data_IF_256409322961
#
_entry.id   IF_256409322961
#
_cell.length_a   1.000
_cell.length_b   1.000
_cell.length_c   1.000
_cell.angle_alpha   90.00
_cell.angle_beta   90.00
_cell.angle_gamma   90.00
#
_symmetry.space_group_name_H-M   'P 1'
#
loop_
_entity.id
_entity.type
_entity.pdbx_description
1 polymer ?
#
# COMPACT_ATOMS: atom_id res chain seq x y z
N UNK A 1 19.19 -6.97 -10.11
CA UNK A 1 18.45 -6.22 -9.00
C UNK A 1 19.23 -4.71 -8.71
N UNK A 2 18.48 -4.10 -9.99
CA UNK A 2 19.21 -2.59 -9.68
C UNK A 2 18.41 -1.58 -8.33
N UNK A 3 19.73 -1.91 -7.53
CA UNK A 3 19.47 -0.56 -6.26
C UNK A 3 20.09 0.54 -6.90
N UNK A 4 19.67 1.60 -7.81
CA UNK A 4 20.00 2.65 -8.17
C UNK A 4 20.58 3.32 -6.80
N UNK A 5 21.85 3.41 -7.06
CA UNK A 5 23.04 3.58 -5.36
C UNK A 5 22.07 5.16 -4.98
N UNK A 6 22.06 5.07 -3.70
CA UNK A 6 21.32 6.13 -2.91
C UNK A 6 22.89 7.39 -3.01
N UNK A 7 22.67 8.31 -2.96
CA UNK A 7 23.71 9.52 -2.34
C UNK A 7 23.93 9.24 -1.29
N UNK A 8 25.42 9.75 -0.61
CA UNK A 8 25.55 9.18 1.06
C UNK A 8 24.87 10.13 1.35
N UNK A 9 24.16 11.14 1.49
CA UNK A 9 23.22 11.84 2.13
C UNK A 9 21.90 11.29 2.03
N UNK A 10 21.20 10.95 1.44
CA UNK A 10 20.54 9.46 1.40
C UNK A 10 20.40 8.32 2.32
N UNK A 11 22.01 7.69 2.39
CA UNK A 11 22.43 6.47 2.98
C UNK A 11 21.96 6.83 4.57
N UNK A 12 22.84 8.37 5.43
CA UNK A 12 22.91 8.18 5.83
C UNK A 12 21.15 9.03 6.79
N UNK A 13 20.44 9.81 5.67
CA UNK A 13 19.13 9.23 6.05
C UNK A 13 18.40 7.92 6.23
N UNK A 14 19.05 7.08 5.59
CA UNK A 14 18.45 5.58 6.29
C UNK A 14 18.59 5.24 7.35
N UNK A 15 20.01 5.49 8.06
CA UNK A 15 20.57 4.86 9.22
C UNK A 15 19.70 5.69 9.76
N UNK A 16 19.76 7.27 9.92
CA UNK A 16 19.19 8.17 11.16
C UNK A 16 17.31 7.35 11.32
N UNK A 17 16.73 6.93 10.16
CA UNK A 17 15.49 6.73 10.08
C UNK A 17 15.35 5.17 11.09
N UNK A 18 16.09 4.54 10.47
CA UNK A 18 15.90 3.24 10.79
C UNK A 18 16.48 3.16 12.72
N UNK A 19 17.30 3.75 12.88
CA UNK A 19 17.91 3.82 14.03
C UNK A 19 16.86 4.70 15.02
N UNK A 20 16.12 5.51 14.75
CA UNK A 20 14.95 6.04 15.79
C UNK A 20 13.60 5.35 15.52
N UNK A 21 13.18 4.60 14.68
CA UNK A 21 12.01 4.07 14.56
C UNK A 21 12.09 2.63 14.90
N UNK A 22 13.61 1.86 14.87
CA UNK A 22 13.58 0.73 15.65
C UNK A 22 14.33 0.78 17.10
N UNK A 23 14.87 2.30 17.71
CA UNK A 23 14.31 2.39 19.15
C UNK A 23 12.96 1.95 19.77
N UNK A 24 12.15 2.99 19.01
CA UNK A 24 10.63 2.83 19.27
C UNK A 24 10.08 1.77 19.54
N UNK A 25 10.82 0.78 18.39
CA UNK A 25 10.08 -1.06 18.12
C UNK A 25 10.38 -1.40 19.03
N UNK A 26 11.73 -1.64 19.54
CA UNK A 26 12.44 -2.36 20.58
C UNK A 26 11.55 -1.92 22.06
N UNK A 27 11.58 -0.79 22.28
CA UNK A 27 10.64 -0.55 23.50
C UNK A 27 9.60 -1.07 23.81
N UNK A 28 8.99 -1.27 22.25
CA UNK A 28 7.24 -1.88 22.20
C UNK A 28 7.71 -3.48 21.76
N UNK A 29 8.75 -4.02 21.97
CA UNK A 29 8.99 -5.59 21.87
C UNK A 29 8.35 -5.60 20.25
N UNK A 30 8.66 -5.05 19.16
CA UNK A 30 7.93 -5.09 17.85
C UNK A 30 9.42 -5.96 16.90
N UNK A 31 9.13 -7.00 16.30
CA UNK A 31 10.31 -6.95 15.06
C UNK A 31 10.58 -5.67 14.51
N UNK A 32 12.41 -5.49 14.09
CA UNK A 32 13.05 -4.18 13.56
C UNK A 32 12.62 -3.96 12.34
N UNK A 33 12.02 -2.89 11.63
CA UNK A 33 12.41 -2.81 10.09
C UNK A 33 13.55 -3.04 9.54
N UNK A 34 12.93 -3.86 7.96
CA UNK A 34 14.42 -3.44 6.95
C UNK A 34 14.63 -2.50 6.44
N UNK A 35 15.75 -2.97 5.96
CA UNK A 35 16.37 -0.97 5.10
C UNK A 35 15.44 -0.80 3.77
N UNK A 36 15.12 -1.91 3.41
CA UNK A 36 14.42 -2.02 1.95
C UNK A 36 13.19 -1.35 2.28
N UNK A 37 12.48 -1.95 3.82
CA UNK A 37 11.16 -1.24 4.06
C UNK A 37 11.49 0.27 4.63
N UNK A 38 12.62 0.52 5.30
CA UNK A 38 13.11 2.25 4.98
C UNK A 38 13.00 3.20 4.21
N UNK A 39 13.87 2.38 3.41
CA UNK A 39 14.17 3.21 1.74
C UNK A 39 12.34 3.55 1.12
N UNK A 40 11.44 1.92 1.57
CA UNK A 40 10.63 3.32 0.78
C UNK A 40 9.65 4.36 1.57
N UNK A 41 10.00 4.52 2.58
CA UNK A 41 8.99 5.53 3.47
C UNK A 41 9.55 6.62 3.20
N UNK A 42 11.22 6.22 3.07
CA UNK A 42 11.76 7.69 2.43
C UNK A 42 11.81 8.09 1.30
N UNK A 43 12.02 7.53 0.14
CA UNK A 43 11.58 7.79 -1.13
C UNK A 43 9.79 8.42 -1.52
N UNK A 44 8.81 7.81 -0.48
CA UNK A 44 7.50 8.57 -0.87
C UNK A 44 8.10 9.75 0.22
N UNK A 45 8.51 10.53 1.11
CA UNK A 45 8.87 11.73 1.03
C UNK A 45 10.20 12.14 0.73
N UNK A 46 10.43 11.94 0.03
CA UNK A 46 12.30 13.05 -0.87
C UNK A 46 13.38 12.36 0.34
N UNK A 47 13.19 11.68 0.83
CA UNK A 47 14.17 11.71 2.17
C UNK A 47 13.93 12.59 3.22
N UNK A 48 12.75 13.38 3.49
CA UNK A 48 12.86 13.99 4.30
C UNK A 48 12.17 12.99 5.53
N UNK A 49 13.26 13.35 6.63
CA UNK A 49 13.29 11.87 7.38
C UNK A 49 12.11 11.71 8.78
N UNK A 50 11.55 13.14 8.79
CA UNK A 50 10.05 13.59 10.22
C UNK A 50 9.33 13.61 9.16
N UNK A 51 9.09 13.91 8.41
CA UNK A 51 7.78 13.91 7.28
C UNK A 51 7.74 11.54 6.77
N UNK A 52 8.63 11.15 6.73
CA UNK A 52 8.93 9.63 6.41
C UNK A 52 8.27 8.92 7.72
N UNK A 53 8.80 9.41 9.03
CA UNK A 53 8.21 8.96 10.37
C UNK A 53 6.73 9.12 10.72
N UNK A 54 6.48 10.73 10.21
CA UNK A 54 5.26 10.32 10.49
C UNK A 54 4.20 9.46 9.85
N UNK A 55 4.81 9.36 8.36
CA UNK A 55 4.05 8.39 7.26
C UNK A 55 3.95 7.04 7.76
N UNK A 56 5.20 6.37 8.18
CA UNK A 56 5.14 5.10 8.89
C UNK A 56 4.36 4.97 10.15
N UNK A 57 4.54 6.27 10.98
CA UNK A 57 3.81 5.98 12.20
C UNK A 57 1.73 5.65 11.43
N UNK A 58 1.50 6.83 10.38
CA UNK A 58 0.30 6.43 10.28
C UNK A 58 0.12 5.21 9.43
N UNK A 59 0.46 4.57 8.81
CA UNK A 59 0.71 3.17 7.92
C UNK A 59 0.67 2.39 9.13
N UNK A 60 1.69 2.04 10.46
CA UNK A 60 1.45 1.25 11.17
C UNK A 60 0.16 1.17 12.26
N UNK A 61 -0.34 2.61 12.43
CA UNK A 61 -1.71 2.71 12.95
C UNK A 61 -2.71 2.47 12.64
N UNK A 62 -2.90 2.78 10.96
CA UNK A 62 -3.88 2.25 10.30
C UNK A 62 -3.95 0.66 9.95
N UNK A 63 -3.06 0.21 10.12
CA UNK A 63 -2.98 -1.32 9.62
C UNK A 63 -3.16 -1.75 10.68
N UNK A 64 -3.02 -1.49 11.88
CA UNK A 64 -3.48 -2.01 13.12
C UNK A 64 -4.72 -1.78 13.44
N UNK A 65 -5.22 -0.84 13.29
CA UNK A 65 -6.74 -0.55 13.46
C UNK A 65 -7.39 -1.47 11.91
N UNK A 66 -7.23 -1.77 11.12
CA UNK A 66 -8.22 -2.22 10.00
C UNK A 66 -7.49 -3.57 10.21
N UNK A 67 -7.13 -4.68 11.31
CA UNK A 67 -6.18 -5.69 10.96
C UNK A 67 -5.64 -5.98 9.87
N UNK A 68 -4.68 -5.34 9.33
CA UNK A 68 -4.08 -5.91 8.12
C UNK A 68 -2.30 -5.95 8.75
N UNK A 69 -2.12 -6.96 9.43
CA UNK A 69 -0.90 -7.65 9.47
C UNK A 69 -1.31 -9.19 9.74
N UNK A 70 -0.54 -10.63 9.60
CA UNK A 70 -0.34 -11.56 10.14
C UNK A 70 -1.39 -12.40 9.55
N UNK A 71 -2.31 -11.85 8.08
CA UNK A 71 -2.66 -12.60 7.40
C UNK A 71 -1.96 -13.55 6.74
N UNK A 72 -2.83 -14.70 6.16
CA UNK A 72 -2.46 -15.28 4.83
C UNK A 72 -3.37 -15.38 4.19
N UNK A 73 -2.74 -14.99 2.51
CA UNK A 73 -3.28 -14.99 1.27
C UNK A 73 -3.78 -16.59 0.74
N UNK A 74 -3.28 -17.47 1.35
CA UNK A 74 -3.12 -18.77 1.01
C UNK A 74 -4.47 -19.41 1.46
N UNK A 75 -5.51 -18.67 2.64
CA UNK A 75 -6.15 -19.44 3.45
C UNK A 75 -7.51 -18.60 3.06
N UNK A 76 -8.93 -19.24 2.97
CA UNK A 76 -9.91 -18.69 3.53
C UNK A 76 -10.02 -18.02 4.21
N UNK A 77 -10.93 -16.71 4.00
CA UNK A 77 -11.51 -16.57 3.00
C UNK A 77 -10.86 -15.58 2.27
N UNK A 78 -9.76 -15.14 2.25
CA UNK A 78 -8.48 -14.17 1.76
C UNK A 78 -8.40 -14.59 0.01
N UNK A 79 -8.45 -16.21 0.44
CA UNK A 79 -7.76 -16.85 -1.10
C UNK A 79 -8.53 -16.52 -2.17
N UNK A 80 -10.22 -16.70 -1.27
CA UNK A 80 -11.43 -16.74 -2.59
C UNK A 80 -11.63 -15.27 -2.99
N UNK A 81 -11.18 -14.28 -1.88
CA UNK A 81 -11.03 -12.76 -2.29
C UNK A 81 -10.61 -12.26 -3.34
N UNK A 82 -9.21 -12.58 -3.55
CA UNK A 82 -8.04 -12.18 -4.34
C UNK A 82 -8.53 -12.71 -5.54
N UNK A 83 -9.33 -14.13 -5.59
CA UNK A 83 -9.53 -14.61 -6.64
C UNK A 83 -10.57 -14.10 -7.66
N UNK A 84 -11.36 -13.13 -6.73
CA UNK A 84 -12.45 -12.01 -7.37
C UNK A 84 -11.90 -11.20 -8.52
N UNK A 85 -10.54 -10.91 -8.27
CA UNK A 85 -9.58 -9.87 -9.18
C UNK A 85 -10.50 -8.42 -9.12
N UNK A 86 -11.43 -8.26 -8.10
CA UNK A 86 -12.25 -7.00 -7.66
C UNK A 86 -10.86 -5.75 -7.34
N UNK A 87 -9.77 -6.12 -7.42
CA UNK A 87 -8.66 -5.35 -7.33
C UNK A 87 -7.67 -5.78 -7.69
N UNK A 88 -7.18 -5.12 -8.67
CA UNK A 88 -5.87 -5.61 -9.65
C UNK A 88 -5.01 -4.71 -9.83
N UNK A 89 -3.25 -5.26 -9.90
CA UNK A 89 -2.24 -4.52 -10.37
C UNK A 89 -2.07 -4.89 -11.79
N UNK A 90 -2.45 -3.70 -12.51
CA UNK A 90 -2.19 -3.85 -14.08
C UNK A 90 -0.57 -4.86 -14.45
N UNK A 91 -0.08 -5.24 -15.85
CA UNK A 91 1.24 -5.95 -15.98
C UNK A 91 1.84 -4.28 -16.36
N UNK A 92 0.80 -3.50 -17.15
CA UNK A 92 1.38 -2.19 -18.13
C UNK A 92 1.54 -1.33 -16.93
N UNK A 93 2.27 -0.33 -17.55
CA UNK A 93 2.43 1.28 -16.53
C UNK A 93 1.86 2.09 -17.60
N UNK A 94 1.71 3.32 -16.74
CA UNK A 94 1.20 4.65 -17.59
C UNK A 94 2.41 4.94 -18.19
N UNK A 95 2.15 6.10 -18.93
CA UNK A 95 3.76 6.75 -19.77
C UNK A 95 4.45 7.81 -18.64
N UNK A 96 4.43 7.57 -17.34
CA UNK A 96 5.24 8.29 -16.36
C UNK A 96 6.07 6.90 -15.53
N UNK A 97 5.79 5.92 -15.91
CA UNK A 97 6.52 4.25 -15.64
C UNK A 97 5.65 4.34 -14.16
N UNK A 98 4.41 4.75 -13.93
CA UNK A 98 3.55 4.30 -12.39
C UNK A 98 3.22 3.14 -12.61
N UNK A 99 2.49 2.60 -11.50
CA UNK A 99 1.59 1.24 -11.92
C UNK A 99 0.45 1.82 -11.70
N UNK A 100 -0.17 0.84 -12.20
CA UNK A 100 -2.23 1.16 -12.57
C UNK A 100 -2.41 0.12 -11.65
N UNK A 101 -3.40 0.49 -10.65
CA UNK A 101 -4.11 -0.16 -9.50
C UNK A 101 -5.63 0.22 -10.26
N UNK A 102 -6.32 -1.26 -10.12
CA UNK A 102 -7.99 -0.98 -10.94
C UNK A 102 -8.89 -1.32 -9.34
N UNK A 103 -9.74 -0.87 -9.03
CA UNK A 103 -10.80 -1.47 -8.33
C UNK A 103 -11.88 -1.78 -9.04
N UNK A 104 -12.19 -2.94 -9.54
CA UNK A 104 -13.88 -3.17 -10.22
C UNK A 104 -14.99 -3.68 -9.12
N UNK A 105 -15.68 -1.96 -9.09
CA UNK A 105 -16.66 -2.04 -8.61
C UNK A 105 -17.87 -3.34 -8.96
N UNK A 106 -18.16 -3.62 -10.18
CA UNK A 106 -19.46 -4.69 -10.25
C UNK A 106 -18.54 -6.11 -9.72
N UNK A 107 -17.55 -6.48 -9.40
CA UNK A 107 -17.09 -7.59 -8.53
C UNK A 107 -17.13 -7.07 -6.92
N UNK A 108 -17.31 -6.45 -6.25
CA UNK A 108 -17.60 -6.15 -5.10
C UNK A 108 -19.40 -6.37 -4.64
N UNK A 109 -19.44 -7.69 -4.09
CA UNK A 109 -20.70 -7.95 -3.62
C UNK A 109 -20.67 -8.20 -1.89
N UNK A 110 -20.78 -6.56 -1.33
CA UNK A 110 -20.79 -6.55 0.26
C UNK A 110 -21.20 -7.60 1.18
N UNK A 111 -22.49 -8.31 0.79
CA UNK A 111 -22.81 -9.74 1.43
C UNK A 111 -21.98 -11.04 1.51
N UNK A 112 -21.21 -10.78 0.10
CA UNK A 112 -20.15 -11.90 0.43
C UNK A 112 -18.68 -11.96 1.12
N UNK A 113 -18.42 -10.61 1.05
CA UNK A 113 -16.97 -10.48 1.85
C UNK A 113 -17.13 -9.56 2.94
N UNK A 114 -16.18 -9.83 3.50
CA UNK A 114 -16.25 -8.44 4.91
C UNK A 114 -14.90 -7.84 4.46
N UNK A 115 -15.69 -6.41 4.91
CA UNK A 115 -14.48 -4.96 4.33
C UNK A 115 -13.05 -5.38 4.91
N UNK A 116 -13.10 -5.91 5.75
CA UNK A 116 -11.63 -6.06 6.37
C UNK A 116 -11.05 -7.22 5.25
N UNK A 117 -11.24 -8.50 4.62
CA UNK A 117 -10.97 -9.75 3.96
C UNK A 117 -10.17 -8.43 2.75
N UNK A 118 -11.50 -7.89 2.16
CA UNK A 118 -11.21 -6.83 0.98
C UNK A 118 -10.24 -5.78 0.81
N UNK A 119 -9.37 -5.57 2.61
CA UNK A 119 -8.62 -4.43 2.33
C UNK A 119 -7.56 -5.41 2.49
N UNK A 120 -7.45 -6.63 3.35
CA UNK A 120 -6.21 -7.88 3.28
C UNK A 120 -5.87 -8.04 1.62
N UNK A 121 -6.52 -8.33 1.00
CA UNK A 121 -6.54 -8.10 -0.65
C UNK A 121 -5.71 -7.49 -1.30
N UNK A 122 -6.22 -5.77 -0.92
CA UNK A 122 -5.80 -4.90 -1.27
C UNK A 122 -4.47 -4.47 -0.93
N UNK A 123 -4.20 -4.98 0.20
CA UNK A 123 -2.77 -4.61 0.62
C UNK A 123 -2.16 -5.50 0.47
N UNK A 124 -2.46 -6.59 0.28
CA UNK A 124 -1.67 -8.11 -0.66
C UNK A 124 -0.58 -7.29 -1.66
N UNK A 125 -1.61 -7.29 -2.53
CA UNK A 125 -1.69 -6.61 -3.93
C UNK A 125 -0.07 -5.74 -4.09
N UNK A 126 -0.43 -4.72 -3.02
CA UNK A 126 -0.24 -3.00 -2.57
C UNK A 126 1.49 -3.46 -2.02
N UNK A 127 1.67 -4.47 -1.61
CA UNK A 127 2.67 -4.95 -1.10
C UNK A 127 3.60 -5.33 -2.38
N UNK A 128 3.38 -6.69 -2.71
CA UNK A 128 4.37 -7.04 -3.67
C UNK A 128 4.42 -5.56 -4.94
N UNK A 129 3.34 -5.05 -5.29
CA UNK A 129 3.64 -3.88 -6.33
C UNK A 129 4.65 -2.93 -5.49
N UNK A 130 4.91 -3.01 -4.43
CA UNK A 130 5.77 -1.73 -3.74
C UNK A 130 7.33 -2.77 -3.62
N UNK A 131 7.36 -3.80 -4.10
CA UNK A 131 8.76 -4.37 -3.90
C UNK A 131 9.53 -3.89 -4.93
N UNK A 132 8.90 -3.60 -6.05
CA UNK A 132 9.23 -3.11 -7.36
C UNK A 132 9.84 -1.91 -6.87
N UNK A 133 10.85 -1.31 -7.60
CA UNK A 133 11.88 0.17 -7.34
C UNK A 133 10.91 1.18 -8.27
N UNK A 134 11.04 0.52 -9.20
CA UNK A 134 9.92 1.98 -10.18
C UNK A 134 8.91 2.19 -9.75
N UNK A 135 7.78 1.06 -9.15
CA UNK A 135 6.61 1.43 -8.52
C UNK A 135 7.38 2.49 -7.32
N UNK A 136 8.11 2.26 -6.56
CA UNK A 136 8.84 3.19 -5.47
C UNK A 136 8.70 4.73 -5.43
N UNK A 137 9.55 5.03 -6.63
CA UNK A 137 9.88 6.02 -7.23
C UNK A 137 8.41 6.95 -8.72
N UNK A 138 7.87 6.14 -9.54
CA UNK A 138 7.10 6.43 -10.54
C UNK A 138 5.74 6.89 -9.88
N UNK A 139 5.36 5.83 -8.60
CA UNK A 139 4.00 6.06 -7.78
C UNK A 139 3.36 4.79 -8.19
N UNK A 140 2.20 5.21 -7.91
CA UNK A 140 0.71 4.27 -8.44
C UNK A 140 -0.70 5.25 -9.01
N UNK A 141 -1.42 4.77 -10.15
CA UNK A 141 -2.17 5.44 -10.65
C UNK A 141 -3.44 4.32 -9.87
N UNK A 142 -4.37 5.17 -9.02
CA UNK A 142 -5.62 4.22 -8.97
C UNK A 142 -6.92 4.28 -10.07
N UNK A 143 -7.25 3.71 -10.14
CA UNK A 143 -8.61 3.81 -10.98
C UNK A 143 -9.54 2.53 -10.14
N UNK A 144 -10.74 3.64 -9.65
CA UNK A 144 -12.22 2.89 -9.50
C UNK A 144 -12.65 3.09 -10.83
N UNK A 145 -13.36 1.49 -11.31
CA UNK A 145 -13.62 1.39 -12.51
C UNK A 145 -15.71 1.24 -11.65
N UNK A 146 -16.25 2.24 -12.01
CA UNK A 146 -17.91 1.67 -11.97
C UNK A 146 -18.45 1.53 -13.05
N UNK A 147 -17.97 0.57 -14.05
CA UNK A 147 -18.91 0.49 -15.37
C UNK A 147 -19.30 -0.84 -15.25
N UNK A 148 -20.80 -0.81 -15.55
CA UNK A 148 -21.82 -1.92 -15.01
C UNK A 148 -21.82 -2.38 -13.86
N UNK A 149 -21.69 -1.35 -12.62
CA UNK A 149 -21.65 -1.32 -11.48
C UNK A 149 -23.17 -1.48 -11.20
N UNK A 150 -23.67 -1.68 -10.27
CA UNK A 150 -25.47 -1.69 -9.88
C UNK A 150 -24.90 -0.81 -8.06
N UNK A 151 -26.05 -0.08 -7.52
CA UNK A 151 -25.72 0.55 -6.31
C UNK A 151 -25.60 -0.06 -5.32
N UNK A 152 -26.55 -2.11 -5.39
CA UNK A 152 -25.80 -2.63 -4.46
C UNK A 152 -24.71 -3.29 -4.52
N UNK A 153 -23.55 -3.00 -5.40
CA UNK A 153 -21.90 -3.11 -5.69
C UNK A 153 -21.28 -1.72 -4.99
N UNK A 154 -22.08 -0.53 -4.58
CA UNK A 154 -20.85 0.41 -3.96
C UNK A 154 -20.88 0.54 -2.33
N UNK A 155 -20.08 0.51 -1.96
CA UNK A 155 -19.74 0.60 -0.49
C UNK A 155 -18.66 1.91 -0.15
N UNK A 156 -19.64 2.60 0.54
CA UNK A 156 -19.00 3.54 0.81
C UNK A 156 -17.89 3.84 2.09
N UNK A 157 -18.00 3.12 2.99
CA UNK A 157 -17.23 3.19 3.81
C UNK A 157 -15.87 2.19 3.46
N UNK A 158 -15.99 1.39 2.82
CA UNK A 158 -14.68 0.33 2.33
C UNK A 158 -14.44 1.67 1.41
N UNK A 159 -14.25 2.20 0.44
CA UNK A 159 -14.14 3.32 -0.18
C UNK A 159 -13.09 4.53 0.10
N UNK A 160 -13.83 4.94 1.57
CA UNK A 160 -12.85 5.48 2.23
C UNK A 160 -11.73 5.00 2.93
N UNK A 161 -12.11 3.86 3.65
CA UNK A 161 -10.73 2.52 4.21
C UNK A 161 -10.02 2.77 2.86
N UNK A 162 -10.12 2.34 1.76
CA UNK A 162 -9.29 1.63 0.23
C UNK A 162 -8.68 3.65 0.34
N UNK A 163 -9.04 4.66 0.15
CA UNK A 163 -8.49 5.85 0.08
C UNK A 163 -7.35 5.94 0.89
N UNK A 164 -7.97 6.19 2.54
CA UNK A 164 -7.28 6.35 3.31
C UNK A 164 -5.82 5.41 3.91
N UNK A 165 -5.58 4.35 3.32
CA UNK A 165 -4.39 3.49 2.78
C UNK A 165 -3.86 3.81 1.66
N UNK A 166 -4.28 4.09 1.11
CA UNK A 166 -3.68 4.76 0.07
C UNK A 166 -2.28 5.88 -0.02
N UNK A 167 -3.73 6.86 0.86
CA UNK A 167 -2.46 7.82 1.46
C UNK A 167 -1.81 7.73 2.63
N UNK A 168 -1.74 6.23 3.18
CA UNK A 168 -0.83 6.41 4.21
C UNK A 168 0.43 5.24 3.57
N UNK A 169 0.12 4.92 2.72
CA UNK A 169 1.03 4.15 2.00
C UNK A 169 2.16 4.50 1.23
N UNK A 170 3.36 3.84 1.22
CA UNK A 170 4.77 4.30 1.04
C UNK A 170 4.86 4.59 -0.43
N UNK A 171 3.53 4.68 -1.06
CA UNK A 171 3.68 5.65 -2.22
C UNK A 171 4.02 6.62 -2.69
N UNK A 172 4.77 7.47 -3.39
CA UNK A 172 5.44 8.61 -3.84
C UNK A 172 4.18 9.91 -4.23
N UNK A 173 3.53 9.07 -4.99
CA UNK A 173 2.29 10.06 -5.99
C UNK A 173 1.26 9.01 -6.48
N UNK A 174 0.44 9.14 -5.71
CA UNK A 174 -1.48 8.47 -6.26
C UNK A 174 -2.24 9.64 -6.78
N UNK A 175 -2.43 8.98 -7.98
CA UNK A 175 -3.28 9.56 -9.69
C UNK A 175 -4.52 8.66 -8.93
N UNK A 176 -5.89 9.69 -8.69
CA UNK A 176 -7.21 8.92 -8.78
C UNK A 176 -7.51 9.16 -10.20
N UNK A 177 -8.35 8.25 -10.57
CA UNK A 177 -9.24 8.23 -11.91
C UNK A 177 -10.37 7.82 -11.54
N UNK A 178 -11.97 7.77 -11.55
CA UNK A 178 -12.95 7.65 -12.06
C UNK A 178 -13.55 7.87 -13.25
N UNK A 179 -14.00 6.59 -13.57
CA UNK A 179 -15.08 6.69 -14.95
C UNK A 179 -16.95 6.28 -14.51
#
# INVERSE_FOLDING_TARGET
>A
METGDLTLEQEQAVDVFMNEINSKRKSQKKSLITRSSAIKFLWARKFNIDNAKKLYEQHEETRQREGLFGFNCAVEPLRSEIQTQKFTILPTRDSTGAAIAVFTARYHIPQLSSRQTTLQGIVYQLDIALENVKTQRCGLVFIYDMSDSKYSNFDYELSQKILTLLKVSSLKNINFLSN
#
